data_IF_227060639358
#
_entry.id   IF_227060639358
#
_cell.length_a   1.000
_cell.length_b   1.000
_cell.length_c   1.000
_cell.angle_alpha   90.00
_cell.angle_beta   90.00
_cell.angle_gamma   90.00
#
_symmetry.space_group_name_H-M   'P 1'
#
loop_
_entity.id
_entity.type
_entity.pdbx_description
1 polymer ?
#
# COMPACT_ATOMS: atom_id res chain seq x y z
N UNK A 1 37.37 -1.81 23.26
CA UNK A 1 36.88 -0.60 23.30
C UNK A 1 35.19 -1.47 22.14
N UNK A 2 34.55 -1.42 22.87
CA UNK A 2 33.54 -1.75 22.29
C UNK A 2 32.59 -1.03 21.16
N UNK A 3 32.37 -0.76 20.07
CA UNK A 3 31.77 0.04 19.51
C UNK A 3 30.36 0.27 19.46
N UNK A 4 30.09 1.57 19.91
CA UNK A 4 28.72 1.51 20.51
C UNK A 4 27.33 0.95 19.35
N UNK A 5 26.44 0.14 19.47
CA UNK A 5 25.21 -0.12 18.91
C UNK A 5 24.58 1.19 18.53
N UNK A 6 23.87 1.51 17.96
CA UNK A 6 23.23 2.72 17.35
C UNK A 6 21.20 2.13 17.38
N UNK A 7 20.91 3.02 18.51
CA UNK A 7 19.90 3.20 18.88
C UNK A 7 18.65 2.86 17.54
N UNK A 8 17.55 2.19 16.92
CA UNK A 8 17.19 2.35 16.27
C UNK A 8 15.89 3.62 16.03
N UNK A 9 16.31 4.36 15.19
CA UNK A 9 15.87 5.39 14.53
C UNK A 9 13.97 5.49 14.24
N UNK A 10 13.74 6.27 15.02
CA UNK A 10 11.96 6.25 14.88
C UNK A 10 11.86 6.85 14.07
N UNK A 11 10.68 6.09 13.11
CA UNK A 11 10.46 6.35 12.10
C UNK A 11 9.44 7.93 11.47
N UNK A 12 9.56 8.66 11.05
CA UNK A 12 9.33 9.56 10.89
C UNK A 12 7.56 9.52 11.21
N UNK A 13 6.97 10.27 11.84
CA UNK A 13 5.47 9.88 11.79
C UNK A 13 4.76 10.48 10.68
N UNK A 14 3.26 9.44 9.88
CA UNK A 14 2.82 9.90 8.90
C UNK A 14 2.38 11.36 8.40
N UNK A 15 2.55 11.83 7.77
CA UNK A 15 2.46 13.53 7.39
C UNK A 15 0.71 13.32 7.38
N UNK A 16 0.13 14.10 8.29
CA UNK A 16 -1.12 14.14 8.47
C UNK A 16 -1.78 15.11 7.29
N UNK A 17 -1.63 15.33 6.09
CA UNK A 17 -1.94 16.23 5.65
C UNK A 17 -4.03 15.80 5.33
N UNK A 18 -4.16 16.97 6.45
CA UNK A 18 -5.62 16.81 6.26
C UNK A 18 -6.05 18.53 6.26
N UNK A 19 -6.11 18.34 4.68
CA UNK A 19 -6.55 19.56 4.20
C UNK A 19 -7.60 19.02 3.21
N UNK A 20 -9.11 19.51 3.73
CA UNK A 20 -10.25 19.03 2.87
C UNK A 20 -10.18 18.74 1.73
N UNK A 21 -9.99 17.16 1.47
CA UNK A 21 -10.01 16.63 0.21
C UNK A 21 -11.36 16.42 -0.94
N UNK A 22 -11.42 17.16 -1.77
CA UNK A 22 -12.18 17.43 -2.19
C UNK A 22 -12.42 16.34 -3.34
N UNK A 23 -13.62 15.74 -3.73
CA UNK A 23 -14.36 14.45 -4.53
C UNK A 23 -13.35 14.99 -6.10
N UNK A 24 -12.09 14.32 -5.78
CA UNK A 24 -11.86 13.72 -7.23
C UNK A 24 -12.48 13.01 -7.96
N UNK A 25 -11.53 12.93 -9.53
CA UNK A 25 -12.84 11.81 -10.08
C UNK A 25 -11.13 11.59 -10.97
N UNK A 26 -10.47 10.91 -11.90
CA UNK A 26 -9.86 10.39 -12.75
C UNK A 26 -10.73 9.88 -14.06
N UNK A 27 -10.31 10.49 -15.19
CA UNK A 27 -10.52 10.69 -16.61
C UNK A 27 -9.76 9.51 -17.63
N UNK A 28 -10.00 9.11 -18.34
CA UNK A 28 -9.51 8.35 -19.53
C UNK A 28 -10.07 8.96 -20.46
N UNK A 29 -9.64 9.43 -21.81
CA UNK A 29 -9.70 9.85 -22.50
C UNK A 29 -9.60 9.22 -24.11
N UNK A 30 -10.09 7.89 -24.84
CA UNK A 30 -9.66 7.34 -25.89
C UNK A 30 -9.37 8.31 -27.18
N UNK A 31 -8.49 7.54 -28.25
CA UNK A 31 -7.88 8.23 -29.51
C UNK A 31 -9.58 8.35 -30.41
N UNK A 32 -10.55 7.81 -29.89
CA UNK A 32 -11.65 8.34 -30.60
C UNK A 32 -12.94 9.00 -30.35
N UNK A 33 -12.21 9.68 -28.98
CA UNK A 33 -12.94 10.63 -28.32
C UNK A 33 -13.53 9.76 -27.13
N UNK A 34 -13.63 9.14 -26.88
CA UNK A 34 -14.72 8.70 -25.73
C UNK A 34 -13.91 8.30 -24.55
N UNK A 35 -14.79 9.25 -23.59
CA UNK A 35 -14.72 9.67 -21.99
C UNK A 35 -15.15 8.08 -21.30
N UNK A 36 -13.92 8.03 -19.97
CA UNK A 36 -14.20 7.19 -19.15
C UNK A 36 -14.05 8.14 -17.60
N UNK A 37 -14.59 7.62 -16.73
CA UNK A 37 -14.13 8.63 -15.50
C UNK A 37 -14.83 7.66 -14.01
N UNK A 38 -14.34 7.94 -13.35
CA UNK A 38 -14.67 7.22 -11.77
C UNK A 38 -14.24 7.94 -10.81
N UNK A 39 -14.38 7.52 -9.29
CA UNK A 39 -14.36 8.56 -8.31
C UNK A 39 -12.51 7.87 -7.60
N UNK A 40 -12.10 9.30 -7.87
CA UNK A 40 -10.57 9.03 -7.78
C UNK A 40 -10.40 9.66 -5.81
N UNK A 41 -9.67 8.48 -4.99
CA UNK A 41 -10.64 8.51 -3.76
C UNK A 41 -8.99 9.30 -3.49
N UNK A 42 -9.43 10.40 -1.91
CA UNK A 42 -8.37 11.23 -1.64
C UNK A 42 -7.44 10.37 -1.11
N UNK A 43 -7.76 9.21 -0.16
CA UNK A 43 -6.07 8.34 0.33
C UNK A 43 -5.31 7.69 -1.18
N UNK A 44 -6.04 7.72 -2.15
CA UNK A 44 -5.09 7.35 -3.15
C UNK A 44 -3.72 7.62 -4.68
N UNK A 45 -2.70 7.88 -3.79
CA UNK A 45 -1.30 8.26 -4.09
C UNK A 45 -1.30 8.20 -5.57
N UNK A 46 -1.96 7.39 -6.29
CA UNK A 46 -1.83 8.27 -8.09
C UNK A 46 -2.83 7.85 -8.95
N UNK A 47 -3.25 9.15 -9.42
CA UNK A 47 -4.22 9.60 -10.20
C UNK A 47 -4.34 8.55 -11.71
N UNK A 48 -4.98 7.53 -12.02
CA UNK A 48 -5.09 6.68 -13.82
C UNK A 48 -5.71 7.81 -14.69
N UNK A 49 -5.77 9.15 -14.14
CA UNK A 49 -6.26 9.70 -15.54
C UNK A 49 -5.06 9.41 -16.84
N UNK A 50 -5.47 9.40 -17.94
CA UNK A 50 -4.99 9.17 -19.79
C UNK A 50 -5.60 9.72 -20.50
N UNK A 51 -4.71 10.28 -21.86
CA UNK A 51 -5.39 11.07 -22.99
C UNK A 51 -4.85 9.79 -24.15
N UNK A 52 -5.49 9.26 -24.82
CA UNK A 52 -5.42 9.06 -26.27
C UNK A 52 -4.74 7.73 -25.93
N UNK A 53 -5.68 7.31 -25.38
CA UNK A 53 -5.81 6.02 -24.93
C UNK A 53 -6.55 5.18 -26.22
N UNK A 54 -5.51 3.65 -26.69
CA UNK A 54 -5.98 3.14 -27.91
C UNK A 54 -7.48 2.40 -27.47
N UNK A 55 -8.63 2.46 -28.52
CA UNK A 55 -10.00 2.40 -28.18
C UNK A 55 -10.09 0.14 -27.30
N UNK A 56 -8.93 -0.43 -28.26
CA UNK A 56 -9.10 -1.51 -28.00
C UNK A 56 -8.19 -1.65 -26.37
N UNK A 57 -7.88 -0.80 -26.42
CA UNK A 57 -6.68 -1.01 -25.04
C UNK A 57 -7.78 -0.16 -23.50
N UNK A 58 -8.89 -0.24 -23.81
CA UNK A 58 -9.32 0.76 -22.91
C UNK A 58 -9.72 -0.27 -21.78
N UNK A 59 -9.88 -1.23 -21.84
CA UNK A 59 -10.21 -2.27 -20.77
C UNK A 59 -9.03 -3.01 -20.38
N UNK A 60 -7.89 -2.67 -20.60
CA UNK A 60 -6.82 -3.30 -19.98
C UNK A 60 -6.42 -2.03 -18.91
N UNK A 61 -6.87 -1.06 -19.70
CA UNK A 61 -6.54 0.56 -18.68
C UNK A 61 -7.39 0.40 -17.53
N UNK A 62 -8.97 0.43 -17.72
CA UNK A 62 -9.46 0.30 -16.48
C UNK A 62 -9.33 -1.37 -15.34
N UNK A 63 -8.73 -2.27 -16.29
CA UNK A 63 -8.37 -3.65 -15.19
C UNK A 63 -7.28 -2.95 -14.45
N UNK A 64 -6.40 -2.20 -15.26
CA UNK A 64 -4.72 -1.28 -14.53
C UNK A 64 -5.25 -0.67 -13.06
N UNK A 65 -6.42 0.20 -13.35
CA UNK A 65 -7.06 1.36 -12.37
C UNK A 65 -6.75 0.40 -10.87
N UNK A 66 -6.01 0.63 -10.23
CA UNK A 66 -5.98 0.75 -8.68
C UNK A 66 -5.36 1.99 -7.72
N UNK A 67 -6.13 2.19 -6.63
CA UNK A 67 -6.03 2.75 -5.61
C UNK A 67 -5.39 2.59 -4.84
N UNK A 68 -4.19 3.03 -4.67
CA UNK A 68 -3.27 2.62 -2.78
C UNK A 68 -2.75 3.10 -2.10
N UNK A 69 -2.75 3.38 -0.74
CA UNK A 69 -2.50 3.82 -0.12
C UNK A 69 -1.11 2.96 0.75
N UNK A 70 0.34 3.42 0.65
CA UNK A 70 1.77 2.30 1.07
C UNK A 70 1.35 3.20 2.84
N UNK A 71 1.97 2.04 3.41
CA UNK A 71 2.26 2.09 4.66
C UNK A 71 3.93 1.12 4.92
N UNK A 72 4.49 2.30 5.51
CA UNK A 72 6.12 1.67 5.68
C UNK A 72 6.05 0.25 6.83
N UNK A 73 7.23 -0.35 6.57
CA UNK A 73 7.01 -1.83 7.46
C UNK A 73 8.23 -1.29 8.45
N UNK A 74 8.78 -2.91 9.26
CA UNK A 74 9.30 -2.47 10.21
C UNK A 74 10.95 -2.93 9.52
N UNK A 75 12.30 -1.99 9.46
CA UNK A 75 13.85 -2.06 9.13
C UNK A 75 14.26 -3.44 10.38
N UNK A 76 14.51 -4.64 9.86
CA UNK A 76 15.38 -5.46 10.34
C UNK A 76 16.06 -6.14 9.75
N UNK A 77 17.48 -6.46 10.31
CA UNK A 77 18.36 -7.37 9.37
C UNK A 77 18.36 -8.83 9.34
N UNK A 78 18.32 -8.99 8.05
CA UNK A 78 18.77 -10.47 7.20
C UNK A 78 19.12 -10.61 6.41
N UNK A 79 19.93 -11.56 6.15
CA UNK A 79 20.55 -12.45 4.62
C UNK A 79 19.64 -12.30 3.84
N UNK A 80 20.83 -11.95 2.76
CA UNK A 80 19.98 -11.79 1.20
C UNK A 80 20.94 -13.06 0.10
N UNK A 81 19.61 -13.97 -0.34
CA UNK A 81 20.21 -14.94 -1.19
C UNK A 81 21.30 -14.53 -1.99
N UNK A 82 21.08 -13.03 -2.60
CA UNK A 82 22.13 -12.68 -4.00
C UNK A 82 22.97 -12.01 -3.35
N UNK A 83 23.19 -11.57 -1.98
CA UNK A 83 24.83 -10.85 -0.96
C UNK A 83 26.01 -11.88 -1.08
N UNK A 84 27.00 -11.50 -1.50
CA UNK A 84 28.00 -12.53 -1.17
C UNK A 84 28.84 -11.61 -0.10
N UNK A 85 28.66 -10.86 0.50
CA UNK A 85 29.86 -10.06 1.58
C UNK A 85 29.46 -10.61 2.88
N UNK A 86 28.70 -12.12 2.98
CA UNK A 86 27.91 -12.58 4.31
C UNK A 86 28.05 -11.82 5.24
N UNK A 87 27.40 -10.56 4.96
CA UNK A 87 26.71 -9.71 6.14
C UNK A 87 25.35 -9.64 6.52
N UNK A 88 24.47 -9.26 7.21
CA UNK A 88 23.21 -8.88 6.83
C UNK A 88 22.85 -7.50 6.55
N UNK A 89 21.99 -7.20 6.04
CA UNK A 89 21.43 -6.08 5.28
C UNK A 89 20.11 -5.29 6.13
N UNK A 90 19.90 -4.64 6.11
CA UNK A 90 18.63 -3.58 6.34
C UNK A 90 17.62 -4.34 5.34
N UNK A 91 16.86 -4.51 6.26
CA UNK A 91 15.51 -5.27 4.84
C UNK A 91 14.54 -4.51 5.63
N UNK A 92 13.66 -3.68 4.74
CA UNK A 92 12.15 -3.42 4.91
C UNK A 92 10.84 -4.51 5.14
N UNK A 93 10.83 -5.10 6.37
CA UNK A 93 9.90 -6.19 6.25
C UNK A 93 8.46 -5.64 6.72
N UNK A 94 7.66 -6.33 6.50
CA UNK A 94 6.07 -5.94 7.09
C UNK A 94 5.76 -5.13 6.20
N UNK A 95 5.93 -4.48 5.27
CA UNK A 95 5.34 -3.34 4.48
C UNK A 95 3.69 -3.56 4.48
N UNK A 96 3.21 -2.32 4.43
CA UNK A 96 1.73 -2.86 4.25
C UNK A 96 1.19 -1.57 3.29
N UNK A 97 0.12 -2.37 2.58
CA UNK A 97 -0.79 -1.21 1.68
C UNK A 97 -2.43 -1.05 1.76
N UNK A 98 -3.11 -0.31 1.34
CA UNK A 98 -4.56 -0.54 1.02
C UNK A 98 -4.77 -0.32 -0.11
N UNK A 99 -5.31 -1.49 -0.77
CA UNK A 99 -5.54 -1.29 -2.01
C UNK A 99 -6.78 -1.86 -2.26
N UNK A 100 -7.36 -0.98 -3.57
CA UNK A 100 -8.45 -1.26 -4.02
C UNK A 100 -8.62 -1.17 -5.86
N UNK A 101 -9.10 -2.13 -6.35
CA UNK A 101 -8.59 -2.68 -7.97
C UNK A 101 -10.45 -2.05 -8.51
N UNK A 102 -11.29 -1.35 -8.85
CA UNK A 102 -12.91 -1.55 -8.76
C UNK A 102 -12.95 -2.68 -10.28
N UNK A 103 -12.04 -2.37 -11.24
CA UNK A 103 -12.69 -3.31 -12.37
C UNK A 103 -11.63 -4.38 -12.45
N UNK A 104 -10.69 -4.78 -11.26
CA UNK A 104 -10.33 -6.26 -11.42
C UNK A 104 -11.31 -7.14 -11.64
N UNK A 105 -11.14 -7.96 -12.15
CA UNK A 105 -11.53 -9.31 -12.97
C UNK A 105 -12.08 -9.93 -10.97
N UNK A 106 -11.28 -10.12 -10.32
CA UNK A 106 -11.83 -10.79 -9.18
C UNK A 106 -12.97 -9.37 -8.45
N UNK A 107 -13.82 -9.30 -7.82
CA UNK A 107 -14.93 -8.66 -7.11
C UNK A 107 -14.94 -8.11 -6.30
N UNK A 108 -13.83 -9.38 -5.32
CA UNK A 108 -13.68 -8.86 -4.28
C UNK A 108 -12.58 -7.83 -3.64
N UNK A 109 -11.39 -7.71 -5.12
CA UNK A 109 -10.50 -6.49 -4.93
C UNK A 109 -11.63 -5.32 -5.23
N UNK A 110 -12.42 -4.82 -5.72
CA UNK A 110 -13.22 -3.85 -5.71
C UNK A 110 -14.04 -2.87 -4.36
N UNK A 111 -13.30 -4.07 -3.44
CA UNK A 111 -13.69 -2.63 -1.88
C UNK A 111 -11.72 -3.18 -1.60
N UNK A 112 -11.97 -1.94 -0.86
CA UNK A 112 -10.19 -1.68 -0.39
C UNK A 112 -10.15 -2.62 0.62
N UNK A 113 -8.79 -2.90 0.30
CA UNK A 113 -8.50 -4.46 1.43
C UNK A 113 -6.57 -3.77 2.07
N UNK A 114 -6.38 -4.17 2.66
CA UNK A 114 -4.89 -4.10 3.63
C UNK A 114 -4.37 -5.50 2.50
N UNK A 115 -3.11 -5.27 1.87
CA UNK A 115 -2.16 -6.22 1.33
C UNK A 115 -0.84 -5.72 2.65
N UNK A 116 -0.71 -7.34 2.96
CA UNK A 116 0.96 -6.91 4.19
C UNK A 116 1.72 -7.93 3.07
N UNK A 117 3.00 -7.11 3.06
CA UNK A 117 4.32 -7.69 2.02
C UNK A 117 5.06 -8.45 3.37
N UNK A 118 4.79 -9.62 3.60
CA UNK A 118 5.87 -10.69 4.51
C UNK A 118 7.49 -10.71 3.62
N UNK A 119 8.10 -10.63 4.43
CA UNK A 119 9.71 -10.33 3.35
C UNK A 119 10.09 -11.61 2.67
N UNK A 120 10.20 -11.33 1.39
CA UNK A 120 10.56 -12.63 0.57
C UNK A 120 11.20 -13.45 0.79
N UNK A 121 12.30 -13.93 0.03
CA UNK A 121 13.31 -15.03 0.05
C UNK A 121 14.55 -14.17 1.04
N UNK A 122 14.34 -14.04 2.14
CA UNK A 122 15.33 -13.50 2.92
C UNK A 122 15.43 -14.34 4.51
N UNK A 123 16.86 -14.77 4.43
CA UNK A 123 16.75 -15.70 5.91
C UNK A 123 17.35 -14.72 7.02
N UNK A 124 16.53 -15.21 8.25
CA UNK A 124 17.55 -14.66 9.19
C UNK A 124 18.14 -16.17 10.02
N UNK A 125 19.48 -15.76 9.91
CA UNK A 125 20.24 -17.06 10.97
C UNK A 125 21.01 -16.09 11.87
N UNK A 126 21.88 -17.55 12.60
CA UNK A 126 22.77 -17.07 13.55
C UNK A 126 22.28 -15.92 14.75
N UNK A 127 20.80 -16.06 14.86
CA UNK A 127 20.50 -14.98 16.22
C UNK A 127 20.66 -15.72 17.41
N UNK A 128 21.44 -14.84 18.04
CA UNK A 128 21.71 -14.72 19.69
C UNK A 128 20.52 -14.36 20.25
N UNK A 129 20.78 -14.34 21.47
CA UNK A 129 19.11 -14.10 22.43
C UNK A 129 18.71 -12.50 22.11
N UNK A 130 20.02 -11.52 22.05
CA UNK A 130 19.39 -10.20 21.97
C UNK A 130 18.63 -10.32 20.37
N UNK A 131 19.31 -10.81 19.19
CA UNK A 131 18.75 -10.90 17.87
C UNK A 131 17.42 -11.26 17.74
N UNK A 132 17.07 -12.51 19.07
CA UNK A 132 16.03 -12.96 18.89
C UNK A 132 15.08 -11.64 19.41
N UNK A 133 15.03 -11.17 20.24
CA UNK A 133 14.61 -10.58 21.54
C UNK A 133 14.17 -9.15 20.45
N UNK A 134 15.43 -8.41 19.30
CA UNK A 134 15.25 -7.23 18.40
C UNK A 134 13.84 -7.96 17.47
N UNK A 135 13.83 -9.42 16.95
CA UNK A 135 12.81 -9.59 15.96
C UNK A 135 11.37 -9.90 16.16
N UNK A 136 11.15 -10.33 17.92
CA UNK A 136 9.84 -10.32 18.87
C UNK A 136 9.67 -9.02 19.01
N UNK A 137 10.83 -7.73 18.91
CA UNK A 137 9.94 -6.56 19.50
C UNK A 137 9.62 -5.90 18.20
N UNK A 138 10.16 -6.22 17.09
CA UNK A 138 9.97 -5.62 15.58
C UNK A 138 8.33 -6.23 14.70
N UNK A 139 8.13 -7.47 15.77
CA UNK A 139 7.25 -8.19 14.60
C UNK A 139 6.07 -7.49 16.23
N UNK A 140 6.25 -7.18 17.06
CA UNK A 140 4.76 -6.52 18.22
C UNK A 140 4.73 -5.09 17.44
N UNK A 141 6.10 -4.41 17.33
CA UNK A 141 5.60 -2.98 16.45
C UNK A 141 4.82 -3.35 14.97
N UNK A 142 5.06 -4.09 14.58
CA UNK A 142 4.24 -4.23 13.40
C UNK A 142 2.57 -4.67 13.90
N UNK A 143 2.87 -5.21 14.69
CA UNK A 143 1.02 -5.67 14.85
C UNK A 143 0.52 -4.83 15.63
N UNK A 144 1.50 -3.60 16.53
CA UNK A 144 0.76 -2.40 17.07
C UNK A 144 0.54 -1.69 16.28
N UNK A 145 1.33 -1.85 14.64
CA UNK A 145 0.74 -0.53 13.69
C UNK A 145 -0.56 -0.63 13.08
N UNK A 146 -0.28 -2.39 12.26
CA UNK A 146 -1.64 -2.73 11.99
C UNK A 146 -2.25 -2.43 12.85
N UNK A 147 -2.87 -2.62 13.87
CA UNK A 147 -4.29 -2.04 15.04
C UNK A 147 -4.49 -0.90 15.16
N UNK A 148 -3.29 0.26 15.72
CA UNK A 148 -3.54 0.82 15.72
C UNK A 148 -3.63 2.28 14.63
N UNK A 149 -2.96 2.04 14.08
CA UNK A 149 -3.04 2.74 11.86
C UNK A 149 -3.63 1.89 11.47
N UNK A 150 -3.73 1.03 10.76
CA UNK A 150 -3.75 0.41 9.18
C UNK A 150 -5.33 -0.12 9.42
N UNK A 151 -5.67 -0.86 10.40
CA UNK A 151 -7.27 -1.18 10.77
C UNK A 151 -8.10 0.48 10.67
N UNK A 152 -7.74 0.91 11.97
CA UNK A 152 -8.88 2.37 11.64
C UNK A 152 -8.39 3.05 10.56
N UNK A 153 -7.58 3.16 9.56
CA UNK A 153 -7.87 3.84 8.51
C UNK A 153 -8.95 3.03 7.49
N UNK A 154 -8.52 1.68 6.87
CA UNK A 154 -9.08 0.64 6.32
C UNK A 154 -10.31 1.12 6.75
N UNK A 155 -11.07 1.03 7.70
CA UNK A 155 -12.60 1.38 8.27
C UNK A 155 -12.55 2.57 7.72
N UNK A 156 -12.50 3.56 7.92
CA UNK A 156 -12.34 4.96 7.26
C UNK A 156 -12.69 4.80 5.71
N UNK A 157 -11.42 4.37 5.01
CA UNK A 157 -10.95 4.31 3.60
C UNK A 157 -12.31 4.03 3.11
N UNK A 158 -13.25 2.34 3.82
CA UNK A 158 -13.46 1.57 3.22
C UNK A 158 -15.51 2.23 3.14
N UNK A 159 -15.29 3.47 4.36
CA UNK A 159 -16.85 3.91 4.75
C UNK A 159 -17.05 4.82 3.51
N UNK A 160 -16.18 5.58 3.07
CA UNK A 160 -16.02 6.65 2.37
C UNK A 160 -16.14 5.77 0.65
N UNK A 161 -15.43 5.16 0.47
CA UNK A 161 -15.90 4.26 -0.93
C UNK A 161 -17.06 3.66 -0.64
N UNK A 162 -17.74 2.77 0.25
CA UNK A 162 -19.06 2.58 -0.30
C UNK A 162 -20.15 4.27 0.32
N UNK A 163 -19.49 4.97 0.96
CA UNK A 163 -20.94 6.14 0.82
C UNK A 163 -20.77 6.72 -0.60
N UNK A 164 -19.82 6.92 -1.52
CA UNK A 164 -19.39 7.09 -2.76
C UNK A 164 -20.25 6.18 -3.90
N UNK A 165 -20.15 5.40 -3.62
CA UNK A 165 -20.55 3.86 -4.54
C UNK A 165 -22.11 3.58 -4.37
N UNK A 166 -22.73 3.38 -2.90
CA UNK A 166 -23.86 3.65 -2.26
C UNK A 166 -24.86 4.75 -3.55
N UNK A 167 -24.23 6.20 -3.39
CA UNK A 167 -24.78 7.28 -3.75
C UNK A 167 -24.81 7.33 -5.47
N UNK A 168 -24.04 6.37 -6.21
CA UNK A 168 -23.66 6.56 -7.18
C UNK A 168 -24.23 5.26 -8.32
N UNK A 169 -25.72 4.62 -7.73
CA UNK A 169 -26.45 3.77 -8.17
C UNK A 169 -27.24 4.30 -9.40
N UNK A 170 -26.03 4.83 -10.28
CA UNK A 170 -26.98 5.35 -11.31
C UNK A 170 -26.09 4.71 -13.11
N UNK A 171 -24.88 4.26 -12.36
CA UNK A 171 -24.51 3.56 -14.36
C UNK A 171 -23.46 2.68 -13.90
N UNK A 172 -23.95 1.35 -13.75
CA UNK A 172 -23.14 0.36 -14.36
C UNK A 172 -23.34 0.06 -15.55
N UNK A 173 -22.56 0.05 -16.76
CA UNK A 173 -22.12 -0.38 -17.40
C UNK A 173 -22.60 -1.59 -17.89
#
# INVERSE_FOLDING_TARGET
MNPAVPSPTALPAPESDGTARSLRQWLLTTTTGEQVSGHLPPWATEDPSEQEVPAEELAARLADVCHYREFPGQVLRAYSPGNSSDAPEELEVMSSSITCAPYAPAPELALPVVTVRVAGEYWMTDLDPTGVADLVAGLRAVADRLDSVVIPQLNTIRTEWTAHHTSGTGARL
#
